data_IF_340127771604
#
_entry.id   IF_340127771604
#
_cell.length_a   1.000
_cell.length_b   1.000
_cell.length_c   1.000
_cell.angle_alpha   90.00
_cell.angle_beta   90.00
_cell.angle_gamma   90.00
#
_symmetry.space_group_name_H-M   'P 1'
#
loop_
_entity.id
_entity.type
_entity.pdbx_description
1 polymer ?
#
# COMPACT_ATOMS: atom_id res chain seq x y z
N UNK A 1 -2.37 -13.93 6.75
CA UNK A 1 -3.50 -13.67 7.74
C UNK A 1 -4.89 -14.44 8.01
N UNK A 2 -5.01 -14.45 9.06
CA UNK A 2 -6.79 -14.49 9.38
C UNK A 2 -7.57 -13.43 8.14
N UNK A 3 -8.61 -13.29 7.75
CA UNK A 3 -9.32 -12.47 6.62
C UNK A 3 -8.53 -11.84 6.28
N UNK A 4 -7.39 -12.00 5.87
CA UNK A 4 -6.73 -11.24 4.82
C UNK A 4 -7.97 -11.69 3.41
N UNK A 5 -7.68 -10.82 2.21
CA UNK A 5 -8.74 -11.26 0.93
C UNK A 5 -7.72 -10.89 -0.16
N UNK A 6 -7.74 -11.34 -1.38
CA UNK A 6 -6.72 -11.21 -2.43
C UNK A 6 -7.88 -11.35 -3.38
N UNK A 7 -7.96 -10.29 -4.11
CA UNK A 7 -9.44 -10.76 -5.51
C UNK A 7 -8.90 -11.02 -6.87
N UNK A 8 -9.29 -11.86 -7.38
CA UNK A 8 -8.76 -12.07 -8.80
C UNK A 8 -7.88 -11.06 -9.83
N UNK A 9 -7.24 -11.31 -10.22
CA UNK A 9 -5.78 -10.85 -11.47
C UNK A 9 -5.16 -10.20 -10.31
N UNK A 10 -4.91 -9.71 -9.07
CA UNK A 10 -3.62 -9.70 -8.18
C UNK A 10 -2.77 -10.62 -8.23
N UNK A 11 -1.61 -9.77 -8.28
CA UNK A 11 0.09 -10.29 -8.23
C UNK A 11 0.33 -9.92 -7.19
N UNK A 12 0.91 -10.92 -6.45
CA UNK A 12 1.92 -10.91 -5.23
C UNK A 12 3.19 -11.89 -5.20
N UNK A 13 3.77 -10.57 -5.11
CA UNK A 13 5.58 -10.79 -5.19
C UNK A 13 6.02 -11.37 -4.22
N UNK A 14 7.49 -12.10 -4.19
CA UNK A 14 8.09 -12.92 -3.20
C UNK A 14 8.21 -12.05 -1.74
N UNK A 15 7.92 -12.46 -0.22
CA UNK A 15 8.16 -12.24 0.47
C UNK A 15 7.46 -11.21 1.08
N UNK A 16 6.31 -11.07 0.40
CA UNK A 16 5.21 -10.04 0.75
C UNK A 16 4.51 -10.19 2.49
N UNK A 17 4.03 -9.46 2.83
CA UNK A 17 2.99 -9.92 3.85
C UNK A 17 1.56 -9.33 3.29
N UNK A 18 0.72 -10.27 3.98
CA UNK A 18 -0.66 -9.85 3.70
C UNK A 18 -1.63 -9.96 4.92
N UNK A 19 -1.96 -8.86 6.29
CA UNK A 19 -1.93 -8.36 7.52
C UNK A 19 -3.24 -9.07 7.78
N UNK A 20 -3.73 -9.54 8.85
CA UNK A 20 -4.48 -9.66 9.44
C UNK A 20 -6.10 -8.65 8.60
N UNK A 21 -6.74 -8.96 8.07
CA UNK A 21 -8.08 -8.50 7.32
C UNK A 21 -7.45 -7.06 6.52
N UNK A 22 -6.65 -6.90 6.04
CA UNK A 22 -5.97 -6.58 4.65
C UNK A 22 -6.83 -7.02 3.39
N UNK A 23 -7.33 -6.19 2.60
CA UNK A 23 -8.12 -6.40 1.71
C UNK A 23 -6.83 -5.65 0.38
N UNK A 24 -6.58 -6.68 -0.92
CA UNK A 24 -5.88 -6.36 -1.79
C UNK A 24 -7.22 -6.58 -2.76
N UNK A 25 -7.58 -5.67 -3.81
CA UNK A 25 -8.67 -5.78 -4.46
C UNK A 25 -8.18 -6.46 -6.00
N UNK A 26 -9.00 -6.29 -6.94
CA UNK A 26 -8.57 -6.84 -8.25
C UNK A 26 -7.65 -6.10 -8.61
N UNK A 27 -6.68 -6.84 -9.73
CA UNK A 27 -5.91 -6.56 -10.56
C UNK A 27 -4.31 -5.93 -10.30
N UNK A 28 -4.61 -5.70 -8.47
CA UNK A 28 -3.42 -5.20 -8.37
C UNK A 28 -1.62 -5.65 -8.51
N UNK A 29 -1.02 -5.06 -8.71
CA UNK A 29 0.32 -5.08 -8.82
C UNK A 29 0.95 -5.19 -7.38
N UNK A 30 1.42 -6.09 -6.50
CA UNK A 30 2.35 -5.84 -5.07
C UNK A 30 3.79 -6.67 -5.61
N UNK A 31 4.68 -5.99 -5.71
CA UNK A 31 5.96 -5.97 -5.83
C UNK A 31 6.76 -6.75 -4.61
N UNK A 32 7.89 -7.31 -4.71
CA UNK A 32 8.60 -8.05 -3.55
C UNK A 32 8.94 -7.30 -2.42
N UNK A 33 9.01 -7.68 -1.36
CA UNK A 33 8.93 -7.55 -0.16
C UNK A 33 8.07 -6.56 0.53
N UNK A 34 6.58 -6.00 -0.11
CA UNK A 34 6.02 -5.14 0.40
C UNK A 34 4.96 -5.50 1.46
N UNK A 35 4.99 -4.93 2.95
CA UNK A 35 4.31 -5.25 3.59
C UNK A 35 2.62 -4.42 4.07
N UNK A 36 2.06 -5.13 3.59
CA UNK A 36 0.57 -5.34 3.56
C UNK A 36 0.11 -5.17 5.07
N UNK A 37 -0.34 -3.98 5.82
CA UNK A 37 -0.38 -4.18 7.71
C UNK A 37 -1.79 -4.34 7.62
N UNK A 38 -1.86 -4.85 8.69
CA UNK A 38 -3.28 -4.78 9.81
C UNK A 38 -4.41 -4.18 9.15
N UNK A 39 -5.42 -4.78 8.28
CA UNK A 39 -6.70 -3.73 7.69
C UNK A 39 -6.23 -2.71 6.80
N UNK A 40 -5.41 -2.90 6.41
CA UNK A 40 -4.84 -2.05 4.96
C UNK A 40 -5.48 -2.29 3.95
N UNK A 41 -5.86 -1.58 3.08
CA UNK A 41 -6.98 -1.31 1.67
C UNK A 41 -6.35 -0.93 0.36
N UNK A 42 -5.97 -2.15 -0.29
CA UNK A 42 -5.56 -1.49 -1.65
C UNK A 42 -6.74 -1.44 -2.56
N UNK A 43 -7.28 -0.52 -3.25
CA UNK A 43 -8.52 -0.55 -3.97
C UNK A 43 -8.37 -1.45 -5.34
N UNK A 44 -8.71 -1.53 -6.45
CA UNK A 44 -8.37 -2.48 -7.74
C UNK A 44 -7.39 -1.57 -8.61
N UNK A 45 -6.91 -1.82 -9.64
CA UNK A 45 -5.38 -1.56 -10.39
C UNK A 45 -4.58 -0.50 -10.02
N UNK A 46 -4.11 -0.73 -8.82
CA UNK A 46 -2.79 -0.29 -7.99
C UNK A 46 -1.77 -0.95 -8.29
N UNK A 47 -0.33 -0.85 -8.45
CA UNK A 47 0.84 -0.70 -8.39
C UNK A 47 1.30 -0.46 -7.32
N UNK A 48 2.24 -1.29 -6.63
CA UNK A 48 2.91 -1.41 -5.29
C UNK A 48 4.70 -1.47 -5.54
N UNK A 49 5.01 -0.42 -5.74
CA UNK A 49 6.58 -0.90 -5.56
C UNK A 49 7.15 -1.54 -4.75
N UNK A 50 8.61 -2.18 -4.65
CA UNK A 50 9.28 -2.75 -3.85
C UNK A 50 9.68 -2.40 -2.43
N UNK A 51 9.74 -3.22 -1.54
CA UNK A 51 9.78 -2.69 -0.42
C UNK A 51 9.35 -1.69 0.32
N UNK A 52 8.18 -1.49 0.11
CA UNK A 52 7.20 -0.72 0.60
C UNK A 52 6.30 -0.97 1.42
N UNK A 53 6.01 -0.03 2.64
CA UNK A 53 5.53 -0.56 3.96
C UNK A 53 3.95 0.18 3.38
N UNK A 54 3.03 -0.36 3.66
CA UNK A 54 1.27 -0.02 3.79
C UNK A 54 0.95 0.09 5.24
N UNK A 55 0.79 0.88 5.84
CA UNK A 55 0.67 1.35 7.41
C UNK A 55 -1.16 0.58 8.08
N UNK A 56 -1.34 0.01 8.85
CA UNK A 56 -2.21 -0.12 9.59
C UNK A 56 -3.49 0.56 9.54
N UNK A 57 -4.25 0.36 8.89
CA UNK A 57 -5.53 0.66 7.99
C UNK A 57 -5.34 1.66 7.17
N UNK A 58 -4.11 2.02 6.56
CA UNK A 58 -4.06 2.84 5.40
C UNK A 58 -5.12 2.45 4.38
N UNK A 59 -5.71 3.02 3.49
CA UNK A 59 -6.37 3.03 2.05
C UNK A 59 -5.72 3.81 0.94
N UNK A 60 -5.29 3.01 -0.02
CA UNK A 60 -5.14 3.25 -1.45
C UNK A 60 -6.06 3.52 -2.42
N UNK A 61 -6.34 4.77 -2.96
CA UNK A 61 -7.37 4.80 -4.35
C UNK A 61 -6.98 4.01 -5.84
N UNK A 62 -8.14 3.40 -6.14
CA UNK A 62 -7.27 2.83 -7.46
C UNK A 62 -7.24 3.38 -8.25
N UNK A 63 -6.04 2.81 -9.26
CA UNK A 63 -5.70 2.97 -10.30
C UNK A 63 -4.55 3.89 -10.19
N UNK A 64 -3.50 3.35 -9.32
CA UNK A 64 -2.68 4.80 -9.00
C UNK A 64 -1.28 3.99 -8.68
N UNK A 65 -0.68 4.03 -8.77
CA UNK A 65 1.26 3.81 -8.34
C UNK A 65 2.11 4.25 -7.21
N UNK A 66 2.67 3.40 -6.96
CA UNK A 66 3.26 4.05 -5.81
C UNK A 66 4.73 3.75 -5.94
N UNK A 67 5.48 3.82 -5.77
CA UNK A 67 6.56 3.81 -6.17
C UNK A 67 7.70 3.33 -5.26
N UNK A 68 8.60 2.28 -5.46
CA UNK A 68 9.39 1.37 -4.65
C UNK A 68 9.82 2.07 -3.37
N UNK A 69 10.24 1.91 -1.71
CA UNK A 69 10.80 2.42 -1.06
C UNK A 69 9.84 3.39 -0.55
N UNK A 70 8.85 2.97 -0.25
CA UNK A 70 8.26 4.48 0.42
C UNK A 70 7.56 3.63 1.78
N UNK A 71 6.70 4.07 2.55
CA UNK A 71 5.87 3.99 3.95
C UNK A 71 5.11 5.09 4.08
N UNK A 72 3.64 4.04 3.67
CA UNK A 72 2.42 4.92 4.24
C UNK A 72 2.13 5.08 5.27
N UNK A 73 2.00 5.89 6.13
CA UNK A 73 1.60 5.71 7.99
C UNK A 73 0.64 5.24 8.07
N UNK A 74 0.16 4.93 9.30
CA UNK A 74 -1.22 4.33 9.75
C UNK A 74 -2.55 5.71 9.35
N UNK A 75 -3.30 4.55 8.94
CA UNK A 75 -5.16 5.22 8.52
C UNK A 75 -4.69 6.68 7.31
N UNK A 76 -3.34 6.19 6.95
CA UNK A 76 -2.97 7.23 5.46
C UNK A 76 -3.91 6.80 4.56
N UNK A 77 -4.31 8.36 3.62
CA UNK A 77 -5.43 7.65 2.47
C UNK A 77 -4.18 8.19 0.91
N UNK A 78 -3.94 7.21 0.77
CA UNK A 78 -3.50 7.76 -1.06
C UNK A 78 -4.53 7.74 -2.08
N UNK A 79 -4.57 9.05 -2.57
CA UNK A 79 -5.87 9.29 -3.81
C UNK A 79 -4.91 9.78 -4.87
N UNK A 80 -3.46 9.87 -4.59
CA UNK A 80 -2.58 10.07 -6.23
C UNK A 80 -1.28 9.38 -6.23
N UNK A 81 -0.43 9.46 -7.25
CA UNK A 81 0.41 8.37 -7.51
C UNK A 81 1.24 9.22 -6.64
N UNK A 82 2.67 8.43 -6.15
CA UNK A 82 3.70 8.37 -5.45
C UNK A 82 4.74 8.19 -6.02
N UNK A 83 5.66 9.00 -6.60
CA UNK A 83 6.40 9.13 -7.81
C UNK A 83 8.25 8.77 -6.95
N UNK A 84 8.00 9.65 -5.79
CA UNK A 84 9.20 9.83 -4.97
C UNK A 84 9.29 9.00 -3.81
N UNK A 85 10.20 8.07 -3.49
CA UNK A 85 10.78 7.35 -1.90
C UNK A 85 10.26 8.53 -1.28
N UNK A 86 9.80 7.82 -0.06
CA UNK A 86 9.75 8.07 1.27
C UNK A 86 8.24 8.35 2.20
N UNK A 87 8.32 8.79 3.26
CA UNK A 87 7.26 8.73 4.30
C UNK A 87 5.85 9.61 3.26
N UNK A 88 4.93 8.79 3.98
CA UNK A 88 3.39 9.89 3.23
C UNK A 88 2.54 9.45 4.59
N UNK A 89 1.98 10.52 4.87
CA UNK A 89 1.40 10.45 5.93
C UNK A 89 -0.23 11.23 6.00
N UNK A 90 -1.43 11.41 6.43
CA UNK A 90 -2.38 11.99 6.43
C UNK A 90 -3.73 11.54 5.59
N UNK A 91 -4.26 11.81 5.30
CA UNK A 91 -5.74 12.26 4.95
C UNK A 91 -6.22 13.32 4.27
N UNK A 92 -5.41 14.17 2.81
CA UNK A 92 -4.98 12.91 2.20
C UNK A 92 -3.63 12.94 2.54
N UNK A 93 -2.65 11.55 2.35
CA UNK A 93 -1.46 11.13 2.12
C UNK A 93 -0.62 12.02 1.49
N UNK A 94 0.26 12.98 2.21
CA UNK A 94 1.33 13.75 1.72
C UNK A 94 2.60 13.54 2.27
N UNK A 95 3.66 14.01 1.64
CA UNK A 95 4.76 13.72 2.11
C UNK A 95 5.62 13.84 3.17
N UNK A 96 5.59 13.34 4.47
CA UNK A 96 6.01 14.34 5.61
C UNK A 96 7.72 14.53 5.41
N UNK A 97 8.04 15.91 5.78
CA UNK A 97 8.82 16.24 5.89
C UNK A 97 9.79 16.04 7.17
N UNK A 98 10.91 16.59 6.83
CA UNK A 98 11.27 16.77 8.44
C UNK A 98 11.39 17.83 8.73
N UNK A 99 10.62 18.09 10.08
CA UNK A 99 10.76 18.88 10.94
C UNK A 99 12.36 19.40 11.01
N UNK A 100 12.93 20.07 10.60
CA UNK A 100 14.16 20.94 11.16
C UNK A 100 14.08 22.26 12.29
#
# INVERSE_FOLDING_TARGET
MANAVVNPGASIGKHCIINTSAVVEHDNIIEDYVHISVGAKIAGTVHIGKRTWIGIGATVKNNISICNDCMIGASGVVVKDILIPGTYIGVPATMEREKI
#
